data_IF_156393111376
#
_entry.id   IF_156393111376
#
_cell.length_a   1.000
_cell.length_b   1.000
_cell.length_c   1.000
_cell.angle_alpha   90.00
_cell.angle_beta   90.00
_cell.angle_gamma   90.00
#
_symmetry.space_group_name_H-M   'P 1'
#
loop_
_entity.id
_entity.type
_entity.pdbx_description
1 polymer ?
#
# COMPACT_ATOMS: atom_id res chain seq x y z
N UNK A 1 14.12 16.44 23.60
CA UNK A 1 12.72 16.57 24.20
C UNK A 1 12.18 15.73 25.63
N UNK A 2 11.90 16.67 26.05
CA UNK A 2 11.23 15.96 27.49
C UNK A 2 9.56 15.33 27.57
N UNK A 3 9.95 14.05 27.55
CA UNK A 3 8.14 13.06 28.14
C UNK A 3 8.26 13.26 29.27
N UNK A 4 7.06 14.71 29.96
CA UNK A 4 6.56 14.23 31.11
C UNK A 4 5.64 13.57 31.21
N UNK A 5 5.90 12.27 31.79
CA UNK A 5 4.83 11.01 32.06
C UNK A 5 4.06 10.94 33.61
N UNK A 6 2.88 11.88 33.55
CA UNK A 6 2.39 11.94 34.75
C UNK A 6 1.18 11.17 34.66
N UNK A 7 0.81 10.01 35.03
CA UNK A 7 -0.30 8.69 34.75
C UNK A 7 -0.31 8.20 33.85
N UNK A 8 -1.16 7.06 34.52
CA UNK A 8 -1.52 6.18 33.72
C UNK A 8 -1.91 6.02 32.28
N UNK A 9 -1.34 6.48 31.27
CA UNK A 9 -1.35 6.62 30.28
C UNK A 9 -2.65 5.71 29.65
N UNK A 10 -3.69 6.15 29.56
CA UNK A 10 -5.10 5.65 28.64
C UNK A 10 -5.22 5.73 26.95
N UNK A 11 -4.22 4.76 26.39
CA UNK A 11 -4.16 4.83 25.04
C UNK A 11 -5.55 4.41 24.59
N UNK A 12 -6.34 3.63 25.20
CA UNK A 12 -7.54 3.33 24.64
C UNK A 12 -8.81 4.47 24.50
N UNK A 13 -8.58 5.38 25.44
CA UNK A 13 -9.48 6.27 25.66
C UNK A 13 -9.39 7.33 24.79
N UNK A 14 -7.91 8.38 24.42
CA UNK A 14 -7.50 8.98 23.63
C UNK A 14 -7.83 8.74 22.43
N UNK A 15 -7.68 7.20 21.69
CA UNK A 15 -7.72 6.89 20.43
C UNK A 15 -9.61 6.88 20.08
N UNK A 16 -10.34 6.76 21.29
CA UNK A 16 -11.69 6.86 21.43
C UNK A 16 -12.27 8.33 20.89
N UNK A 17 -11.62 9.16 21.96
CA UNK A 17 -12.38 10.20 21.82
C UNK A 17 -12.08 11.03 19.81
N UNK A 18 -10.53 10.53 19.98
CA UNK A 18 -10.07 11.15 18.69
C UNK A 18 -10.77 10.55 17.21
N UNK A 19 -11.49 8.94 18.05
CA UNK A 19 -12.21 8.78 16.47
C UNK A 19 -13.66 9.15 16.58
N UNK A 20 -14.01 9.42 17.45
CA UNK A 20 -15.28 9.53 18.16
C UNK A 20 -15.91 11.51 17.22
N UNK A 21 -14.30 12.49 17.44
CA UNK A 21 -14.46 13.42 16.52
C UNK A 21 -14.77 13.44 15.32
N UNK A 22 -14.45 12.11 14.49
CA UNK A 22 -14.43 12.10 13.08
C UNK A 22 -14.32 13.00 12.02
N UNK A 23 -13.39 13.61 12.70
CA UNK A 23 -12.27 15.02 11.74
C UNK A 23 -10.88 14.37 11.61
N UNK A 24 -10.77 13.19 11.81
CA UNK A 24 -9.47 12.84 11.61
C UNK A 24 -8.02 13.57 12.09
N UNK A 25 -6.62 13.18 11.24
CA UNK A 25 -5.87 13.91 11.20
C UNK A 25 -5.71 15.42 10.90
N UNK A 26 -6.23 15.50 9.68
CA UNK A 26 -6.39 16.72 9.26
C UNK A 26 -6.87 18.02 10.66
N UNK A 27 -7.75 17.38 11.02
CA UNK A 27 -8.79 17.95 12.26
C UNK A 27 -7.69 18.66 13.27
N UNK A 28 -6.83 17.60 13.77
CA UNK A 28 -5.64 18.17 14.86
C UNK A 28 -4.44 19.10 14.32
N UNK A 29 -4.73 19.35 12.60
CA UNK A 29 -3.37 19.95 12.15
C UNK A 29 -4.38 21.47 12.02
N UNK A 30 -5.42 21.34 11.92
CA UNK A 30 -6.50 22.53 11.40
C UNK A 30 -6.76 23.53 12.85
N UNK A 31 -6.62 22.45 14.03
CA UNK A 31 -6.88 22.68 15.65
C UNK A 31 -5.56 23.41 15.91
N UNK A 32 -4.51 23.54 15.26
CA UNK A 32 -3.54 24.09 15.45
C UNK A 32 -2.44 23.01 16.52
N UNK A 33 -2.77 21.93 16.69
CA UNK A 33 -2.08 21.09 17.85
C UNK A 33 -0.78 21.50 17.81
N UNK A 34 -0.23 21.84 19.02
CA UNK A 34 1.60 21.94 19.07
C UNK A 34 2.51 20.32 19.16
N UNK A 35 1.64 19.37 19.27
CA UNK A 35 2.38 18.13 20.04
C UNK A 35 1.56 16.73 19.27
N UNK A 36 2.29 16.24 18.83
CA UNK A 36 1.76 14.85 18.24
C UNK A 36 1.12 14.49 19.32
N UNK A 37 0.12 13.63 19.08
CA UNK A 37 -0.93 13.05 20.49
C UNK A 37 0.67 11.38 20.43
N UNK A 38 -0.17 11.03 21.68
CA UNK A 38 0.97 9.69 22.33
C UNK A 38 0.76 8.46 21.20
N UNK A 39 -0.13 8.53 21.02
CA UNK A 39 -1.02 7.22 20.44
C UNK A 39 -0.41 7.02 18.91
N UNK A 40 0.45 8.30 18.17
CA UNK A 40 0.62 8.59 16.78
C UNK A 40 2.22 7.98 16.73
N UNK A 41 2.75 7.98 18.21
CA UNK A 41 4.62 8.11 18.00
C UNK A 41 4.43 6.47 18.01
N UNK A 42 5.05 6.21 17.14
CA UNK A 42 5.62 5.06 16.87
C UNK A 42 7.07 4.09 18.16
N UNK A 43 7.02 3.12 18.36
CA UNK A 43 8.08 2.94 19.16
C UNK A 43 9.53 3.02 18.29
N UNK A 44 10.50 3.37 19.47
CA UNK A 44 12.02 3.05 18.67
C UNK A 44 12.46 2.06 18.29
N UNK A 45 11.81 1.06 18.00
CA UNK A 45 12.03 -0.23 17.38
C UNK A 45 11.54 -0.23 16.29
N UNK A 46 10.48 0.67 16.18
CA UNK A 46 9.88 0.56 14.29
C UNK A 46 10.23 1.95 13.70
N UNK A 47 10.99 2.87 14.30
CA UNK A 47 11.99 3.73 14.02
C UNK A 47 12.84 3.22 13.53
N UNK A 48 13.13 2.35 12.45
CA UNK A 48 14.39 2.37 11.59
C UNK A 48 15.47 3.73 10.95
N UNK A 49 16.31 3.91 12.10
CA UNK A 49 17.39 5.01 11.79
C UNK A 49 17.44 5.16 10.30
N UNK A 50 17.12 6.43 9.93
CA UNK A 50 17.45 7.03 8.74
C UNK A 50 19.19 6.79 8.57
N UNK A 51 19.67 5.69 7.58
CA UNK A 51 21.04 5.73 7.15
C UNK A 51 22.22 5.28 8.54
N UNK A 52 22.24 3.92 8.44
CA UNK A 52 23.40 3.29 8.56
C UNK A 52 23.93 2.04 8.01
N UNK A 53 22.91 1.90 6.90
CA UNK A 53 23.84 1.00 5.53
C UNK A 53 23.00 1.44 4.39
N UNK A 54 23.19 2.02 3.19
CA UNK A 54 24.58 1.72 2.65
C UNK A 54 24.99 3.37 1.95
N UNK A 55 26.15 3.62 2.26
CA UNK A 55 27.04 4.38 1.17
C UNK A 55 25.40 4.56 -0.37
N UNK A 56 25.74 5.76 -0.86
CA UNK A 56 25.35 6.54 -1.75
C UNK A 56 24.80 5.77 -2.83
N UNK A 57 23.99 4.83 -2.91
CA UNK A 57 23.42 4.23 -3.70
C UNK A 57 22.32 5.03 -4.11
N UNK A 58 22.62 5.97 -5.05
CA UNK A 58 21.19 6.62 -5.97
C UNK A 58 20.61 5.05 -6.15
N UNK A 59 19.35 4.33 -6.00
CA UNK A 59 18.02 3.74 -6.20
C UNK A 59 17.68 4.38 -7.72
N UNK A 60 17.98 4.54 -8.55
CA UNK A 60 16.96 5.16 -9.55
C UNK A 60 15.93 3.83 -10.37
N UNK A 61 14.56 4.17 -9.72
CA UNK A 61 13.93 3.08 -9.60
C UNK A 61 13.39 3.02 -11.04
N UNK A 62 13.04 2.00 -11.80
CA UNK A 62 12.76 1.52 -13.34
C UNK A 62 11.83 2.79 -13.61
N UNK A 63 12.12 3.32 -14.57
CA UNK A 63 10.99 3.58 -15.72
C UNK A 63 10.88 3.18 -16.78
N UNK A 64 9.67 3.26 -17.28
CA UNK A 64 9.02 2.33 -18.48
C UNK A 64 8.75 3.37 -19.01
N UNK A 65 8.67 3.26 -20.17
CA UNK A 65 7.98 4.56 -21.10
C UNK A 65 6.90 4.17 -21.97
N UNK A 66 5.64 4.38 -22.08
CA UNK A 66 4.58 3.69 -23.03
C UNK A 66 3.95 4.69 -24.07
N UNK A 67 5.24 5.48 -24.24
CA UNK A 67 4.88 6.29 -25.90
C UNK A 67 5.37 4.96 -26.67
N UNK A 68 4.15 5.23 -27.66
CA UNK A 68 3.89 4.23 -28.83
C UNK A 68 3.37 2.40 -28.62
N UNK A 69 3.26 2.48 -27.45
CA UNK A 69 2.92 0.96 -27.17
C UNK A 69 0.87 1.12 -27.85
N UNK A 70 0.42 1.38 -28.11
CA UNK A 70 -0.60 1.12 -28.88
C UNK A 70 -0.52 0.83 -30.37
N UNK A 71 0.55 1.30 -30.44
CA UNK A 71 0.98 1.09 -31.90
C UNK A 71 0.92 -0.70 -32.21
N UNK A 72 1.33 -0.97 -31.07
CA UNK A 72 1.53 -2.46 -30.97
C UNK A 72 2.81 -2.71 -31.66
N UNK A 73 3.14 -4.93 -32.32
CA UNK A 73 3.71 -5.01 -32.71
C UNK A 73 5.45 -4.92 -31.98
N UNK A 74 6.46 -4.89 -32.03
CA UNK A 74 7.80 -4.80 -31.83
C UNK A 74 7.97 -3.93 -30.31
N UNK A 75 7.23 -2.91 -30.55
CA UNK A 75 7.35 -1.57 -29.88
C UNK A 75 6.45 -2.37 -28.14
N UNK A 76 5.32 -2.87 -28.20
CA UNK A 76 4.48 -3.61 -27.04
C UNK A 76 5.25 -4.93 -26.45
N UNK A 77 5.80 -5.55 -27.44
CA UNK A 77 7.10 -6.81 -27.07
C UNK A 77 8.24 -6.06 -26.03
N UNK A 78 8.53 -5.18 -26.42
CA UNK A 78 9.99 -4.30 -25.76
C UNK A 78 8.99 -3.74 -24.33
N UNK A 79 7.97 -3.17 -24.20
CA UNK A 79 7.51 -2.60 -23.17
C UNK A 79 7.14 -3.77 -22.10
N UNK A 80 6.30 -4.85 -22.97
CA UNK A 80 6.17 -6.00 -21.63
C UNK A 80 7.20 -6.44 -21.02
N UNK A 81 8.56 -6.79 -22.03
CA UNK A 81 9.79 -7.52 -21.33
C UNK A 81 10.46 -6.66 -20.33
N UNK A 82 10.12 -5.08 -20.78
CA UNK A 82 10.57 -4.06 -19.65
C UNK A 82 9.96 -4.29 -18.04
N UNK A 83 8.61 -4.71 -18.34
CA UNK A 83 7.43 -4.26 -17.06
C UNK A 83 7.89 -5.80 -16.42
N UNK A 84 8.18 -6.71 -17.50
CA UNK A 84 8.53 -8.30 -16.68
C UNK A 84 10.18 -8.14 -16.42
N UNK A 85 10.82 -7.08 -16.40
CA UNK A 85 12.45 -7.81 -16.00
C UNK A 85 12.16 -6.46 -14.21
N UNK A 86 11.38 -5.17 -14.68
CA UNK A 86 11.17 -4.35 -13.51
C UNK A 86 10.68 -5.00 -12.65
N UNK A 87 9.20 -5.96 -12.90
CA UNK A 87 8.79 -6.15 -11.85
C UNK A 87 9.40 -7.72 -11.10
N UNK A 88 9.98 -8.49 -11.73
CA UNK A 88 10.94 -9.63 -11.45
C UNK A 88 11.80 -8.92 -10.70
N UNK A 89 12.30 -7.90 -11.17
CA UNK A 89 13.70 -7.77 -9.85
C UNK A 89 13.54 -6.87 -8.87
N UNK A 90 12.55 -5.80 -8.82
CA UNK A 90 12.21 -4.65 -8.33
C UNK A 90 10.74 -4.57 -7.77
N UNK A 91 9.87 -5.28 -7.94
CA UNK A 91 8.97 -5.14 -7.47
C UNK A 91 7.58 -3.88 -7.57
N UNK A 92 9.06 -2.96 -8.07
CA UNK A 92 8.12 -1.74 -8.22
C UNK A 92 8.78 -0.75 -9.77
N UNK A 93 7.88 -0.30 -10.31
CA UNK A 93 8.81 0.58 -11.40
C UNK A 93 7.84 1.94 -11.64
N UNK A 94 8.77 2.84 -12.09
CA UNK A 94 7.33 3.97 -12.96
C UNK A 94 7.38 4.29 -14.26
N UNK A 95 5.92 4.72 -14.22
CA UNK A 95 5.55 4.42 -15.55
C UNK A 95 5.63 6.32 -16.49
N UNK A 96 5.70 6.11 -18.03
CA UNK A 96 5.67 7.89 -17.91
C UNK A 96 4.97 7.54 -19.58
N UNK A 97 4.28 8.57 -20.11
CA UNK A 97 3.32 8.35 -21.62
C UNK A 97 2.25 7.34 -21.18
N UNK A 98 2.10 7.02 -20.55
CA UNK A 98 1.15 6.17 -19.72
C UNK A 98 -0.38 6.39 -20.56
N UNK A 99 -0.60 7.43 -21.45
CA UNK A 99 -2.20 7.94 -22.13
C UNK A 99 -3.22 8.71 -21.62
N UNK A 100 -2.32 8.71 -20.04
CA UNK A 100 -3.43 9.44 -19.35
C UNK A 100 -3.54 11.13 -19.54
N UNK A 101 -4.56 11.34 -19.62
CA UNK A 101 -4.24 13.18 -19.88
C UNK A 101 -4.14 13.65 -18.67
N UNK A 102 -2.57 15.05 -18.61
CA UNK A 102 -2.34 15.54 -17.43
C UNK A 102 -3.76 16.07 -16.89
N UNK A 103 -4.33 16.85 -17.62
CA UNK A 103 -5.64 17.62 -16.75
C UNK A 103 -6.77 16.26 -16.15
N UNK A 104 -6.60 15.37 -16.58
CA UNK A 104 -7.27 14.14 -15.51
C UNK A 104 -7.14 13.72 -14.36
N UNK A 105 -5.33 13.55 -14.50
CA UNK A 105 -4.51 13.50 -13.06
C UNK A 105 -4.67 14.56 -12.12
N UNK A 106 -4.47 15.96 -12.81
CA UNK A 106 -4.92 17.17 -11.89
C UNK A 106 -6.29 17.50 -11.80
N UNK A 107 -7.33 17.21 -12.25
CA UNK A 107 -8.30 17.05 -12.06
C UNK A 107 -8.50 16.41 -10.43
N UNK A 108 -8.13 15.19 -10.75
CA UNK A 108 -8.45 13.88 -9.59
C UNK A 108 -7.73 14.50 -8.37
N UNK A 109 -6.24 14.81 -7.84
CA UNK A 109 -5.85 15.45 -7.23
C UNK A 109 -6.73 16.73 -6.49
N UNK A 110 -7.50 17.79 -7.52
CA UNK A 110 -7.97 19.12 -7.35
C UNK A 110 -9.43 18.20 -6.73
N UNK A 111 -10.04 17.09 -7.04
CA UNK A 111 -10.96 16.60 -6.56
C UNK A 111 -10.90 16.01 -4.67
N UNK A 112 -9.96 15.16 -4.46
CA UNK A 112 -9.59 14.69 -3.59
C UNK A 112 -8.80 16.01 -2.42
N UNK A 113 -8.39 16.58 -2.96
CA UNK A 113 -7.77 18.05 -2.52
C UNK A 113 -9.56 18.93 -1.87
N UNK A 114 -10.20 18.79 -2.71
CA UNK A 114 -11.69 19.39 -2.63
C UNK A 114 -12.43 18.58 -1.53
N UNK A 115 -12.23 17.60 -1.31
CA UNK A 115 -13.04 16.62 -0.53
C UNK A 115 -12.60 17.00 0.59
N UNK A 116 -11.09 16.76 0.77
CA UNK A 116 -10.41 16.80 2.27
C UNK A 116 -10.83 18.09 2.69
N UNK A 117 -11.32 19.43 2.01
CA UNK A 117 -10.95 20.37 2.20
C UNK A 117 -12.57 20.98 2.88
N UNK A 118 -13.26 19.62 2.75
CA UNK A 118 -15.21 19.94 3.12
C UNK A 118 -15.19 19.96 4.76
N UNK A 119 -15.70 20.79 5.15
CA UNK A 119 -16.62 20.90 6.61
C UNK A 119 -16.78 19.04 6.89
N UNK A 120 -16.37 18.93 8.85
CA UNK A 120 -16.59 17.47 9.05
C UNK A 120 -18.01 17.25 8.86
N UNK A 121 -18.95 18.40 9.02
CA UNK A 121 -20.31 17.43 8.66
C UNK A 121 -20.90 16.63 7.59
N UNK A 122 -20.20 17.27 6.17
CA UNK A 122 -20.14 16.86 4.90
C UNK A 122 -19.39 15.72 5.05
N UNK A 123 -18.31 15.35 5.41
CA UNK A 123 -17.56 14.21 5.45
C UNK A 123 -17.91 13.35 6.59
N UNK A 124 -18.43 13.64 7.63
CA UNK A 124 -19.11 12.42 8.80
C UNK A 124 -19.64 11.29 8.24
N UNK A 125 -21.04 11.52 7.47
CA UNK A 125 -21.54 10.42 6.84
C UNK A 125 -21.07 9.21 5.82
N UNK A 126 -19.72 10.25 5.32
CA UNK A 126 -18.98 9.42 4.82
C UNK A 126 -17.38 9.00 5.25
N UNK A 127 -17.72 9.06 6.45
CA UNK A 127 -16.82 8.65 7.84
C UNK A 127 -17.10 7.13 7.86
N UNK A 128 -16.55 6.19 6.86
CA UNK A 128 -16.17 5.46 7.37
C UNK A 128 -15.33 4.85 8.63
N UNK A 129 -15.56 4.61 9.78
CA UNK A 129 -14.11 3.93 10.49
C UNK A 129 -13.78 2.89 9.69
N UNK A 130 -13.25 2.79 8.57
CA UNK A 130 -13.42 1.63 7.74
C UNK A 130 -11.84 0.65 8.65
N UNK A 131 -13.08 -0.06 9.22
CA UNK A 131 -12.37 -1.75 9.78
C UNK A 131 -11.95 -2.24 8.97
N UNK A 132 -12.40 -1.98 7.37
CA UNK A 132 -11.92 -2.90 6.58
C UNK A 132 -10.39 -2.07 5.90
N UNK A 133 -10.20 -0.99 6.00
CA UNK A 133 -8.41 -0.82 5.88
C UNK A 133 -8.04 -1.35 6.95
N UNK A 134 -8.35 -1.20 8.19
CA UNK A 134 -7.76 -1.81 9.77
C UNK A 134 -7.69 -3.44 9.52
N UNK A 135 -8.92 -4.11 8.81
CA UNK A 135 -8.98 -5.34 8.93
C UNK A 135 -8.10 -5.75 7.69
N UNK A 136 -7.55 -5.41 6.94
CA UNK A 136 -7.13 -6.03 5.58
C UNK A 136 -5.54 -5.59 5.63
N UNK A 137 -4.95 -4.39 6.32
CA UNK A 137 -3.40 -4.30 6.49
C UNK A 137 -3.07 -5.05 8.28
N UNK A 138 -4.34 -5.38 9.15
CA UNK A 138 -4.16 -5.63 10.42
C UNK A 138 -3.16 -5.13 10.73
N UNK A 139 -2.92 -3.47 11.49
CA UNK A 139 -1.94 -3.05 11.62
C UNK A 139 -0.41 -3.95 11.29
N UNK A 140 -0.08 -4.17 10.17
CA UNK A 140 0.64 -5.14 10.00
C UNK A 140 1.50 -5.40 7.95
N UNK A 141 1.26 -4.97 7.36
CA UNK A 141 1.84 -5.24 6.03
C UNK A 141 2.82 -5.68 5.79
N UNK A 142 2.91 -6.67 5.09
CA UNK A 142 4.05 -7.06 4.20
C UNK A 142 3.92 -6.76 2.42
N UNK A 143 4.01 -6.06 2.00
CA UNK A 143 4.00 -5.20 0.98
C UNK A 143 5.28 -5.54 0.81
N UNK A 144 6.63 -5.10 -0.53
CA UNK A 144 7.70 -4.65 -0.70
C UNK A 144 7.91 -3.28 0.52
N UNK A 145 8.47 -3.26 1.74
CA UNK A 145 8.74 -2.59 2.78
C UNK A 145 8.78 -0.95 2.21
N UNK A 146 7.50 0.01 1.70
CA UNK A 146 7.47 1.05 1.50
C UNK A 146 7.00 1.85 2.38
N UNK A 147 7.77 2.71 3.07
CA UNK A 147 7.14 3.49 4.63
C UNK A 147 6.77 5.09 3.42
N UNK A 148 5.63 5.73 3.44
CA UNK A 148 5.65 7.19 3.41
C UNK A 148 6.01 7.87 4.90
N UNK A 149 6.78 8.45 4.21
CA UNK A 149 7.56 9.64 5.48
C UNK A 149 6.61 10.75 5.66
N UNK A 150 6.09 11.07 7.17
CA UNK A 150 5.56 12.37 7.31
C UNK A 150 6.41 13.67 7.28
N UNK A 151 6.17 14.63 6.44
CA UNK A 151 6.89 15.44 6.24
C UNK A 151 6.48 16.61 7.20
N UNK A 152 7.63 17.49 7.41
CA UNK A 152 6.79 18.77 8.06
C UNK A 152 6.66 20.15 7.02
N UNK A 153 6.97 20.07 6.16
CA UNK A 153 6.19 20.28 4.51
C UNK A 153 4.71 20.39 4.12
N UNK A 154 4.27 21.24 4.56
CA UNK A 154 2.52 20.75 3.99
C UNK A 154 2.02 19.58 4.21
N UNK A 155 0.69 19.89 3.35
CA UNK A 155 0.39 19.05 3.42
C UNK A 155 0.39 18.20 2.30
N UNK A 156 -0.02 16.82 2.18
CA UNK A 156 0.17 15.48 0.92
C UNK A 156 -0.38 14.94 0.59
N UNK A 157 -0.95 14.71 -0.43
CA UNK A 157 -2.26 13.89 -1.18
C UNK A 157 -1.66 13.22 -2.09
N UNK A 158 -1.98 11.38 -2.10
CA UNK A 158 -1.74 10.61 -3.18
C UNK A 158 -2.73 10.29 -3.27
N UNK A 159 -3.03 9.77 -4.34
CA UNK A 159 -4.17 8.60 -4.54
C UNK A 159 -3.55 6.99 -5.65
N UNK A 160 -3.94 6.25 -4.75
CA UNK A 160 -3.46 4.95 -5.00
C UNK A 160 -5.13 3.92 -5.43
N UNK A 161 -4.64 3.40 -6.87
CA UNK A 161 -5.79 2.75 -7.06
C UNK A 161 -5.01 1.06 -6.88
N UNK A 162 -5.76 0.38 -6.72
CA UNK A 162 -5.99 -1.07 -6.45
C UNK A 162 -6.81 -1.87 -7.36
N UNK A 163 -5.74 -2.69 -8.29
CA UNK A 163 -6.62 -3.53 -8.78
C UNK A 163 -6.56 -4.85 -8.20
N UNK A 164 -8.31 -5.36 -7.88
CA UNK A 164 -8.58 -7.00 -7.65
C UNK A 164 -8.66 -7.83 -8.92
N UNK A 165 -9.07 -8.77 -8.51
CA UNK A 165 -9.91 -9.94 -9.60
C UNK A 165 -11.17 -9.26 -9.29
N UNK A 166 -11.90 -9.30 -10.63
CA UNK A 166 -13.43 -9.12 -10.35
C UNK A 166 -14.26 -10.14 -9.89
N UNK A 167 -15.32 -10.21 -9.10
CA UNK A 167 -15.89 -11.45 -8.54
C UNK A 167 -16.13 -12.70 -9.17
N UNK A 168 -15.91 -12.61 -10.77
CA UNK A 168 -15.96 -13.86 -11.51
C UNK A 168 -14.67 -14.58 -11.43
N UNK A 169 -13.63 -13.72 -11.88
CA UNK A 169 -12.41 -14.29 -12.02
C UNK A 169 -12.03 -14.43 -10.19
N UNK A 170 -12.07 -13.99 -9.19
CA UNK A 170 -12.04 -14.45 -8.04
C UNK A 170 -12.89 -15.78 -7.75
N UNK A 171 -13.72 -15.99 -8.08
CA UNK A 171 -14.30 -17.28 -8.43
C UNK A 171 -14.13 -18.65 -8.50
N UNK A 172 -12.93 -18.12 -9.84
CA UNK A 172 -12.32 -19.50 -10.35
C UNK A 172 -10.98 -19.95 -9.12
N UNK A 173 -10.09 -21.10 -9.38
CA UNK A 173 -8.96 -21.33 -8.91
C UNK A 173 -7.97 -20.27 -9.86
N UNK A 174 -7.07 -19.57 -8.59
CA UNK A 174 -6.03 -19.08 -8.62
C UNK A 174 -4.85 -20.46 -8.82
N UNK A 175 -4.11 -20.06 -9.97
CA UNK A 175 -2.92 -21.35 -10.51
C UNK A 175 -1.49 -20.60 -10.39
N UNK A 176 -0.31 -21.15 -11.01
CA UNK A 176 0.48 -20.68 -11.79
C UNK A 176 0.06 -20.67 -13.12
N UNK A 177 0.26 -19.53 -14.25
CA UNK A 177 0.18 -19.30 -15.83
C UNK A 177 0.98 -20.48 -16.10
N UNK A 178 -0.01 -21.26 -16.93
CA UNK A 178 0.32 -23.10 -17.57
C UNK A 178 1.73 -22.14 -18.42
N UNK A 179 1.37 -20.66 -19.20
CA UNK A 179 2.08 -20.87 -20.18
C UNK A 179 3.91 -20.39 -19.65
N UNK A 180 3.52 -20.00 -18.73
CA UNK A 180 4.79 -19.64 -17.38
C UNK A 180 5.91 -20.82 -17.14
N UNK A 181 4.91 -21.97 -16.95
CA UNK A 181 6.10 -23.06 -16.57
C UNK A 181 6.33 -23.83 -17.66
N UNK A 182 7.64 -24.29 -17.40
CA UNK A 182 8.60 -25.47 -18.47
C UNK A 182 9.20 -26.44 -17.30
N UNK A 183 10.13 -27.21 -17.68
CA UNK A 183 10.71 -28.22 -17.41
C UNK A 183 11.66 -27.98 -15.41
N UNK A 184 12.38 -26.42 -16.51
CA UNK A 184 13.08 -25.63 -15.55
C UNK A 184 12.61 -24.78 -14.62
N UNK A 185 11.01 -24.36 -14.48
CA UNK A 185 10.44 -23.71 -13.74
C UNK A 185 8.94 -24.25 -13.56
N UNK A 186 9.08 -25.27 -12.74
CA UNK A 186 7.95 -26.39 -12.47
C UNK A 186 7.20 -25.16 -11.13
N UNK A 187 5.52 -25.73 -11.51
CA UNK A 187 5.07 -25.65 -10.68
C UNK A 187 5.22 -25.60 -9.24
N UNK A 188 5.60 -24.48 -8.25
CA UNK A 188 5.67 -24.82 -6.96
C UNK A 188 4.58 -24.43 -5.83
N UNK A 189 3.41 -23.52 -6.62
CA UNK A 189 2.21 -23.18 -5.33
C UNK A 189 1.38 -24.11 -6.56
N UNK A 190 0.09 -24.60 -5.64
CA UNK A 190 -0.77 -25.60 -5.12
C UNK A 190 -1.93 -24.12 -5.76
N UNK A 191 -3.16 -25.15 -6.54
CA UNK A 191 -4.34 -23.84 -7.03
C UNK A 191 -5.00 -23.54 -5.53
N UNK A 192 -5.62 -22.28 -5.47
CA UNK A 192 -6.40 -21.88 -4.47
C UNK A 192 -7.19 -21.16 -4.73
N UNK A 193 -8.46 -20.71 -4.51
CA UNK A 193 -9.41 -19.75 -4.37
C UNK A 193 -8.81 -17.88 -3.83
N UNK A 194 -9.28 -17.09 -4.58
CA UNK A 194 -8.92 -15.80 -3.91
C UNK A 194 -9.88 -15.37 -2.77
N UNK A 195 -10.96 -15.75 -2.61
CA UNK A 195 -11.44 -16.22 -1.16
C UNK A 195 -10.78 -16.50 0.03
N UNK A 196 -10.21 -17.99 -0.17
CA UNK A 196 -9.51 -18.83 0.74
C UNK A 196 -7.96 -17.57 1.22
N UNK A 197 -7.50 -17.17 0.19
CA UNK A 197 -6.58 -15.74 0.46
C UNK A 197 -7.03 -14.53 1.21
N UNK A 198 -8.19 -14.17 0.74
CA UNK A 198 -8.72 -13.03 1.56
C UNK A 198 -8.79 -13.41 3.30
N UNK A 199 -9.30 -14.46 3.36
CA UNK A 199 -10.07 -15.12 4.62
C UNK A 199 -8.85 -15.37 5.44
N UNK A 200 -7.47 -15.65 4.94
CA UNK A 200 -6.66 -15.69 5.45
C UNK A 200 -5.80 -14.58 6.00
N UNK A 201 -5.89 -13.26 5.17
CA UNK A 201 -4.96 -11.99 5.82
C UNK A 201 -6.25 -11.47 6.57
N UNK A 202 -7.59 -11.82 7.07
CA UNK A 202 -8.50 -11.87 7.86
C UNK A 202 -8.63 -12.06 8.92
N UNK A 203 -8.49 -13.58 9.29
CA UNK A 203 -8.04 -14.12 10.61
C UNK A 203 -6.54 -14.49 10.80
N UNK A 204 -5.64 -14.03 10.53
CA UNK A 204 -4.31 -14.35 10.59
C UNK A 204 -3.64 -12.72 11.97
N UNK A 205 -4.48 -11.80 11.18
CA UNK A 205 -4.66 -10.79 12.60
C UNK A 205 -3.13 -9.78 12.28
N UNK A 206 -2.43 -10.38 13.80
CA UNK A 206 -1.17 -9.60 13.76
C UNK A 206 0.16 -10.10 13.45
N UNK A 207 0.15 -11.48 12.44
CA UNK A 207 1.60 -11.61 11.92
C UNK A 207 1.60 -11.53 10.75
N UNK A 208 2.60 -10.73 10.28
CA UNK A 208 2.80 -9.96 8.97
C UNK A 208 3.68 -11.06 8.09
N UNK A 209 3.05 -12.68 8.47
CA UNK A 209 3.86 -13.77 7.99
C UNK A 209 3.62 -13.70 6.38
N UNK A 210 4.67 -13.70 5.34
CA UNK A 210 3.93 -14.52 3.62
C UNK A 210 3.16 -15.17 4.17
N UNK A 211 1.88 -14.76 2.85
CA UNK A 211 1.05 -15.93 3.14
C UNK A 211 1.48 -17.15 1.88
N UNK A 212 2.95 -16.93 1.42
CA UNK A 212 3.09 -17.69 0.10
C UNK A 212 3.89 -19.24 0.56
N UNK A 213 3.80 -19.34 2.03
CA UNK A 213 4.13 -20.88 2.37
C UNK A 213 3.15 -21.88 2.48
N UNK A 214 1.95 -21.10 2.89
CA UNK A 214 0.70 -21.82 2.73
C UNK A 214 0.01 -22.73 1.14
N UNK A 215 0.32 -21.76 0.83
CA UNK A 215 0.39 -22.08 -1.00
C UNK A 215 1.56 -22.87 -1.67
N UNK A 216 2.51 -22.89 -0.92
CA UNK A 216 3.92 -24.03 -1.44
C UNK A 216 3.21 -24.96 -1.68
N UNK A 217 3.68 -26.09 -2.34
CA UNK A 217 3.77 -27.65 -2.55
C UNK A 217 5.01 -28.02 -1.88
N UNK A 218 4.51 -28.81 -1.08
CA UNK A 218 5.13 -29.51 -0.34
C UNK A 218 6.46 -30.60 -0.94
N UNK A 219 7.82 -30.21 -0.46
CA UNK A 219 8.47 -31.64 -1.12
C UNK A 219 9.40 -31.00 -2.65
N UNK A 220 8.59 -29.81 -3.08
CA UNK A 220 9.49 -28.87 -4.05
C UNK A 220 10.59 -27.44 -3.44
N UNK A 221 11.66 -28.67 -3.37
CA UNK A 221 13.05 -27.07 -3.07
C UNK A 221 13.64 -26.19 -4.16
N UNK A 222 13.76 -25.45 -4.41
CA UNK A 222 14.13 -24.56 -5.40
C UNK A 222 15.49 -24.75 -6.19
#
# INVERSE_FOLDING_TARGET
MVVTSNGKYDWAKEVKEFDETKAGVKGLVDAGVAKIPQFFVHPPESLATPGKTAKNVQLELPTIDFEGVETGGARRKEVVDQIRKAARMWGFFRIVNHCIPLHIMDAMLEAVKRFHEQPVEEKKPLYTADSRQRIISNDKSVSVEHRVLAQSVGPRISVACFFYPSLRAGAKPFAPIKEILSDENPTIYREFLFKEYCEYYKTKGQDVSSALPRYRIEGIIP
#
